data_IF_523393765562
#
_entry.id   IF_523393765562
#
_cell.length_a   1.000
_cell.length_b   1.000
_cell.length_c   1.000
_cell.angle_alpha   90.00
_cell.angle_beta   90.00
_cell.angle_gamma   90.00
#
_symmetry.space_group_name_H-M   'P 1'
#
loop_
_entity.id
_entity.type
_entity.pdbx_description
1 polymer ?
#
# COMPACT_ATOMS: atom_id res chain seq x y z
N UNK A 1 -10.67 59.20 -68.37
CA UNK A 1 -11.54 57.39 -68.60
C UNK A 1 -11.32 56.48 -67.32
N UNK A 2 -11.62 56.56 -65.98
CA UNK A 2 -12.61 55.56 -65.76
C UNK A 2 -12.25 54.87 -65.00
N UNK A 3 -12.21 54.65 -63.44
CA UNK A 3 -12.00 53.42 -62.49
C UNK A 3 -12.55 52.20 -63.53
N UNK A 4 -11.78 51.41 -62.81
CA UNK A 4 -12.12 50.10 -62.55
C UNK A 4 -11.42 49.19 -60.84
N UNK A 5 -12.79 49.48 -60.43
CA UNK A 5 -12.76 48.47 -58.90
C UNK A 5 -12.44 47.30 -59.21
N UNK A 6 -11.50 46.30 -58.42
CA UNK A 6 -11.87 44.91 -58.11
C UNK A 6 -11.44 45.03 -56.71
N UNK A 7 -12.81 44.38 -55.57
CA UNK A 7 -12.68 43.68 -54.69
C UNK A 7 -12.35 42.70 -54.87
N UNK A 8 -11.46 41.71 -54.21
CA UNK A 8 -12.27 40.26 -53.52
C UNK A 8 -11.16 40.35 -52.47
N UNK A 9 -11.92 39.66 -51.35
CA UNK A 9 -11.28 39.58 -49.43
C UNK A 9 -11.41 38.32 -49.93
N UNK A 10 -10.28 37.86 -48.91
CA UNK A 10 -10.05 36.19 -48.78
C UNK A 10 -9.37 36.69 -46.78
N UNK A 11 -9.94 36.18 -46.45
CA UNK A 11 -9.75 35.69 -45.03
C UNK A 11 -8.87 34.66 -44.56
N UNK A 12 -7.60 35.07 -44.80
CA UNK A 12 -6.47 34.42 -43.92
C UNK A 12 -6.65 33.69 -42.20
N UNK A 13 -6.98 32.79 -42.68
CA UNK A 13 -7.77 32.45 -40.66
C UNK A 13 -6.00 32.06 -39.84
N UNK A 14 -6.22 32.58 -39.32
CA UNK A 14 -4.73 32.54 -38.23
C UNK A 14 -5.01 30.73 -37.87
N UNK A 15 -4.54 29.85 -38.07
CA UNK A 15 -4.45 28.71 -37.38
C UNK A 15 -3.91 28.86 -36.64
N UNK A 16 -3.75 29.41 -35.17
CA UNK A 16 -2.90 29.41 -34.06
C UNK A 16 -2.93 27.31 -34.21
N UNK A 17 -1.64 27.39 -34.58
CA UNK A 17 -0.92 25.97 -34.01
C UNK A 17 -0.85 26.17 -31.82
N UNK A 18 -1.83 25.46 -31.29
CA UNK A 18 -1.50 25.69 -30.15
C UNK A 18 -0.66 24.26 -29.45
N UNK A 19 0.72 24.66 -29.60
CA UNK A 19 1.88 23.79 -28.95
C UNK A 19 0.87 23.37 -27.52
N UNK A 20 0.53 22.23 -27.04
CA UNK A 20 0.40 22.05 -25.61
C UNK A 20 1.95 21.88 -25.04
N UNK A 21 2.62 22.79 -24.44
CA UNK A 21 3.26 22.64 -23.71
C UNK A 21 2.65 21.74 -22.59
N UNK A 22 3.36 19.96 -22.48
CA UNK A 22 2.80 19.26 -21.41
C UNK A 22 3.91 19.97 -20.54
N UNK A 23 3.75 20.51 -19.62
CA UNK A 23 4.71 20.94 -18.14
C UNK A 23 4.60 19.80 -17.23
N UNK A 24 5.69 18.86 -17.53
CA UNK A 24 6.24 17.83 -16.83
C UNK A 24 6.53 19.15 -15.55
N UNK A 25 6.12 19.26 -14.73
CA UNK A 25 6.53 19.02 -13.11
C UNK A 25 7.95 18.64 -12.62
N UNK A 26 9.23 18.81 -12.76
CA UNK A 26 10.02 18.36 -12.20
C UNK A 26 9.89 18.79 -10.13
N UNK A 27 9.43 17.54 -9.98
CA UNK A 27 9.61 17.65 -8.31
C UNK A 27 11.20 17.69 -7.60
N UNK A 28 11.03 18.73 -6.93
CA UNK A 28 12.52 18.82 -6.37
C UNK A 28 13.35 17.93 -6.09
N UNK A 29 14.46 17.08 -6.66
CA UNK A 29 14.89 16.33 -5.55
C UNK A 29 15.90 16.27 -4.64
N UNK A 30 16.12 16.25 -3.32
CA UNK A 30 16.93 16.43 -2.39
C UNK A 30 17.96 15.38 -2.56
N UNK A 31 19.27 15.70 -2.26
CA UNK A 31 20.42 14.11 -2.40
C UNK A 31 20.19 14.05 -0.48
N UNK A 32 20.51 13.14 0.26
CA UNK A 32 20.50 12.83 1.28
C UNK A 32 22.22 11.94 1.43
N UNK A 33 23.23 12.48 2.13
CA UNK A 33 24.28 11.59 2.53
C UNK A 33 24.18 10.49 3.81
N UNK A 34 24.11 9.64 3.51
CA UNK A 34 24.23 8.42 4.60
C UNK A 34 24.66 8.41 5.88
N UNK A 35 24.78 8.94 6.82
CA UNK A 35 25.41 8.96 7.73
C UNK A 35 25.48 7.40 8.59
N UNK A 36 26.33 7.55 9.65
CA UNK A 36 26.08 6.16 10.45
C UNK A 36 25.06 5.70 11.16
N UNK A 37 24.25 4.62 11.07
CA UNK A 37 23.47 4.13 11.36
C UNK A 37 22.10 4.54 10.90
N UNK A 38 22.15 5.26 9.10
CA UNK A 38 21.36 5.39 8.08
C UNK A 38 20.58 4.31 7.70
N UNK A 39 19.58 3.67 7.73
CA UNK A 39 18.85 2.80 6.98
C UNK A 39 17.81 3.84 6.00
N UNK A 40 17.41 2.62 5.03
CA UNK A 40 16.56 3.26 3.65
C UNK A 40 15.54 4.03 4.51
N UNK A 41 14.97 3.15 5.32
CA UNK A 41 13.55 3.24 6.15
C UNK A 41 13.95 4.81 7.36
N UNK A 42 15.03 5.11 7.88
CA UNK A 42 15.20 6.29 8.82
C UNK A 42 14.96 7.03 7.81
N UNK A 43 15.63 7.29 6.74
CA UNK A 43 15.98 7.91 5.52
C UNK A 43 14.45 8.52 5.18
N UNK A 44 13.56 7.45 4.71
CA UNK A 44 12.27 7.39 4.59
C UNK A 44 11.32 8.08 4.79
N UNK A 45 11.56 8.08 6.50
CA UNK A 45 10.88 8.87 7.37
C UNK A 45 11.14 9.81 7.72
N UNK A 46 12.66 10.38 7.81
CA UNK A 46 12.69 11.85 7.46
C UNK A 46 11.99 12.64 6.65
N UNK A 47 12.38 11.95 5.32
CA UNK A 47 12.08 12.86 4.06
C UNK A 47 10.53 12.76 3.77
N UNK A 48 10.34 11.75 4.25
CA UNK A 48 8.22 11.91 4.14
C UNK A 48 8.02 11.09 2.71
N UNK A 49 8.59 10.52 2.55
CA UNK A 49 8.99 9.33 0.96
C UNK A 49 8.70 7.78 0.86
N UNK A 50 8.59 7.42 0.26
CA UNK A 50 8.46 5.80 -0.01
C UNK A 50 10.16 4.99 -0.16
N UNK A 51 10.54 4.17 0.52
CA UNK A 51 11.88 3.40 0.22
C UNK A 51 11.61 3.16 -1.42
N UNK A 52 10.52 2.70 -1.90
CA UNK A 52 10.27 2.16 -3.10
C UNK A 52 11.06 3.41 -3.86
N UNK A 53 10.43 4.67 -3.78
CA UNK A 53 10.47 5.48 -4.20
C UNK A 53 11.99 5.98 -4.25
N UNK A 54 12.65 5.84 -2.97
CA UNK A 54 14.30 5.85 -2.96
C UNK A 54 14.85 5.31 -4.11
N UNK A 55 14.86 3.71 -3.75
CA UNK A 55 15.26 2.77 -4.82
C UNK A 55 15.38 3.19 -6.32
N UNK A 56 14.14 3.22 -6.49
CA UNK A 56 13.73 3.96 -8.28
C UNK A 56 14.52 4.73 -8.04
N UNK A 57 14.71 5.92 -7.42
CA UNK A 57 15.44 7.06 -7.79
C UNK A 57 16.57 6.91 -7.72
N UNK A 58 17.62 5.92 -7.31
CA UNK A 58 18.46 5.76 -7.23
C UNK A 58 19.21 4.27 -7.97
N UNK A 59 18.03 3.82 -8.41
CA UNK A 59 18.34 2.52 -9.53
C UNK A 59 18.70 1.30 -7.98
N UNK A 60 18.63 1.06 -7.24
CA UNK A 60 18.88 0.02 -6.14
C UNK A 60 18.00 -0.96 -5.88
N UNK A 61 18.53 -2.16 -6.11
CA UNK A 61 17.86 -3.32 -6.01
C UNK A 61 17.59 -3.65 -4.53
N UNK A 62 18.55 -3.25 -3.87
CA UNK A 62 18.81 -3.42 -2.33
C UNK A 62 18.35 -2.50 -1.28
N UNK A 63 18.01 -2.45 0.35
CA UNK A 63 17.78 -1.85 1.21
C UNK A 63 19.16 -1.42 1.74
N UNK A 64 20.06 -2.02 0.97
CA UNK A 64 21.40 -1.80 2.00
C UNK A 64 21.92 0.08 1.63
N UNK A 65 22.08 0.74 2.90
CA UNK A 65 23.17 1.99 2.74
C UNK A 65 24.74 2.10 3.22
N UNK A 66 24.99 2.54 2.59
CA UNK A 66 26.92 2.69 2.59
C UNK A 66 27.03 4.41 3.01
N UNK A 67 27.90 4.28 4.56
CA UNK A 67 28.16 5.46 5.02
C UNK A 67 28.72 6.02 3.75
N UNK A 68 28.92 7.67 3.66
CA UNK A 68 29.05 8.22 2.42
C UNK A 68 28.14 8.08 1.17
N UNK A 69 26.93 7.19 1.09
CA UNK A 69 26.31 7.21 -0.34
C UNK A 69 25.46 8.23 -0.24
N UNK A 70 25.22 8.96 -1.22
CA UNK A 70 24.55 9.64 -1.86
C UNK A 70 23.34 9.31 -2.44
N UNK A 71 21.97 9.24 -2.09
CA UNK A 71 20.84 8.91 -2.58
C UNK A 71 20.10 10.08 -2.70
N UNK A 72 19.64 10.17 -4.09
CA UNK A 72 18.68 10.85 -4.40
C UNK A 72 17.22 10.48 -4.36
N UNK A 73 16.58 11.58 -3.19
CA UNK A 73 15.18 11.49 -2.44
C UNK A 73 14.16 12.07 -3.49
N UNK A 74 13.01 11.92 -3.99
CA UNK A 74 12.34 12.39 -4.73
C UNK A 74 11.47 13.22 -4.08
N UNK A 75 10.91 14.03 -4.55
CA UNK A 75 9.99 15.21 -4.07
C UNK A 75 9.77 15.53 -2.62
N UNK A 76 10.62 15.58 -2.24
CA UNK A 76 10.66 16.34 -0.48
C UNK A 76 9.96 17.79 -0.66
N UNK A 77 9.17 17.95 0.02
CA UNK A 77 8.43 19.19 -0.27
C UNK A 77 9.08 20.13 0.43
N UNK A 78 9.81 21.00 0.59
CA UNK A 78 10.81 21.82 1.47
C UNK A 78 9.95 22.39 2.49
N UNK A 79 10.31 22.08 3.60
CA UNK A 79 10.14 22.30 4.95
C UNK A 79 10.26 23.96 5.62
N UNK A 80 9.67 24.53 4.96
CA UNK A 80 9.50 26.37 5.25
C UNK A 80 8.60 26.65 5.11
N UNK A 81 7.02 26.37 5.45
CA UNK A 81 6.51 26.77 6.03
C UNK A 81 5.81 26.19 7.61
N UNK A 82 6.90 26.04 8.33
CA UNK A 82 6.99 25.40 10.15
C UNK A 82 7.31 26.48 10.78
N UNK A 83 7.14 27.74 10.74
CA UNK A 83 6.80 28.32 11.86
C UNK A 83 5.50 29.25 12.41
N UNK A 84 4.73 28.80 12.66
CA UNK A 84 3.82 29.52 13.44
C UNK A 84 2.55 27.57 13.51
N UNK A 85 2.53 27.52 15.06
CA UNK A 85 1.64 25.86 15.17
C UNK A 85 2.15 25.21 15.62
N UNK A 86 3.54 25.24 16.16
CA UNK A 86 3.99 23.98 17.09
C UNK A 86 2.40 24.32 18.66
N UNK A 87 1.39 23.35 18.65
CA UNK A 87 0.68 22.40 19.76
C UNK A 87 -0.59 21.84 18.93
N UNK A 88 -0.34 20.78 18.15
CA UNK A 88 -0.81 19.44 18.05
C UNK A 88 0.26 18.48 17.73
N UNK A 89 0.15 17.38 18.89
CA UNK A 89 0.49 16.12 18.57
C UNK A 89 0.24 15.59 16.62
N UNK A 90 1.58 15.41 16.14
CA UNK A 90 1.47 15.20 14.75
C UNK A 90 0.47 13.80 14.46
N UNK A 91 -0.96 14.19 13.91
CA UNK A 91 -1.69 13.12 13.56
C UNK A 91 -1.18 12.05 12.39
N UNK A 92 -0.70 11.38 12.57
CA UNK A 92 -0.40 9.94 11.80
C UNK A 92 -0.95 9.97 10.74
N UNK A 93 0.29 10.49 9.66
CA UNK A 93 -0.35 10.27 8.60
C UNK A 93 -1.11 8.79 7.72
N UNK A 94 -2.25 8.92 7.86
CA UNK A 94 -2.91 7.58 7.76
C UNK A 94 -2.85 7.39 6.00
N UNK A 95 -1.80 6.70 5.29
CA UNK A 95 -1.87 5.98 3.99
C UNK A 95 -2.84 5.61 3.56
N UNK A 96 -3.39 6.86 2.73
CA UNK A 96 -4.71 5.95 1.92
C UNK A 96 -4.63 5.31 1.26
N UNK A 97 -5.15 3.60 1.31
CA UNK A 97 -5.28 2.85 0.15
C UNK A 97 -6.50 3.22 -0.53
N UNK A 98 -6.51 3.19 -2.09
CA UNK A 98 -7.64 2.68 -2.49
C UNK A 98 -7.57 1.76 -3.08
N UNK A 99 -8.94 0.95 -2.97
CA UNK A 99 -9.25 -0.31 -3.06
C UNK A 99 -10.78 -0.33 -4.43
N UNK A 100 -10.58 -0.92 -5.16
CA UNK A 100 -11.42 -1.22 -5.76
C UNK A 100 -12.83 -3.02 -5.68
N UNK A 101 -13.58 -2.36 -5.19
CA UNK A 101 -13.84 -3.85 -4.54
C UNK A 101 -15.60 -4.13 -5.29
N UNK A 102 -15.57 -4.70 -5.90
CA UNK A 102 -16.53 -5.68 -6.73
C UNK A 102 -17.76 -6.33 -5.32
N UNK A 103 -18.84 -5.38 -5.49
CA UNK A 103 -19.78 -5.77 -4.74
C UNK A 103 -20.62 -6.99 -4.70
N UNK A 104 -20.76 -7.56 -4.06
CA UNK A 104 -20.86 -8.86 -3.93
C UNK A 104 -22.58 -8.97 -2.92
N UNK A 105 -23.16 -10.21 -3.43
CA UNK A 105 -24.50 -10.62 -2.83
C UNK A 105 -24.86 -10.63 -1.49
N UNK A 106 -25.98 -9.77 -1.17
CA UNK A 106 -26.32 -9.21 -0.10
C UNK A 106 -25.01 -8.42 0.78
N UNK A 107 -24.56 -7.85 0.10
CA UNK A 107 -23.28 -6.45 0.77
C UNK A 107 -24.28 -4.97 1.08
N UNK A 108 -24.44 -4.29 1.93
CA UNK A 108 -24.29 -3.03 1.97
C UNK A 108 -23.50 -2.20 2.11
N UNK A 109 -23.61 -0.96 1.78
CA UNK A 109 -22.71 0.36 2.24
C UNK A 109 -22.35 -0.16 3.71
N UNK A 110 -23.05 -0.35 4.54
CA UNK A 110 -22.72 -0.65 6.05
C UNK A 110 -21.80 -1.52 6.71
N UNK A 111 -21.99 -2.78 5.84
CA UNK A 111 -21.04 -3.90 5.80
C UNK A 111 -19.59 -3.46 4.99
N UNK A 112 -19.61 -3.10 3.94
CA UNK A 112 -18.60 -2.51 3.16
C UNK A 112 -17.62 -1.55 3.77
N UNK A 113 -18.47 -0.30 4.55
CA UNK A 113 -17.29 0.87 5.27
C UNK A 113 -16.88 -0.01 6.94
N UNK A 114 -17.85 -1.13 7.29
CA UNK A 114 -16.95 -1.95 8.48
C UNK A 114 -16.44 -3.21 8.10
N UNK A 115 -16.08 -3.52 6.67
CA UNK A 115 -15.06 -3.96 6.44
C UNK A 115 -13.81 -3.54 5.95
N UNK A 116 -14.03 -2.34 5.41
CA UNK A 116 -12.38 -1.25 4.81
C UNK A 116 -12.16 -0.49 6.06
N UNK A 117 -12.61 -0.30 7.63
CA UNK A 117 -12.86 0.48 7.97
C UNK A 117 -13.07 1.82 7.72
N UNK A 118 -14.06 2.22 6.96
CA UNK A 118 -14.42 4.01 6.25
C UNK A 118 -15.86 3.86 6.87
N UNK A 119 -15.97 5.09 6.47
CA UNK A 119 -17.20 5.72 6.63
C UNK A 119 -18.33 5.33 5.32
N UNK A 120 -19.50 4.92 5.60
CA UNK A 120 -20.46 5.21 4.48
C UNK A 120 -20.19 6.59 3.57
N UNK A 121 -20.09 7.86 4.36
CA UNK A 121 -19.82 8.73 3.80
C UNK A 121 -18.63 8.86 3.00
N UNK A 122 -17.71 7.67 3.50
CA UNK A 122 -16.24 8.54 1.82
C UNK A 122 -16.31 7.72 1.46
N UNK A 123 -17.02 6.68 1.34
CA UNK A 123 -17.58 5.43 0.31
C UNK A 123 -18.15 6.13 -0.52
N UNK A 124 -19.65 6.83 -0.20
CA UNK A 124 -20.62 7.72 -1.25
C UNK A 124 -19.68 8.73 -1.60
N UNK A 125 -19.22 9.57 -0.78
CA UNK A 125 -18.10 10.95 -1.58
C UNK A 125 -17.18 10.60 -2.85
N UNK A 126 -16.14 9.04 -2.69
CA UNK A 126 -15.80 8.87 -3.49
C UNK A 126 -15.95 8.40 -5.29
N UNK A 127 -17.84 7.61 -4.62
CA UNK A 127 -17.82 6.56 -5.85
C UNK A 127 -19.11 7.72 -6.41
N UNK A 128 -19.32 9.29 -6.17
CA UNK A 128 -19.93 9.99 -6.69
C UNK A 128 -21.66 9.18 -6.75
N UNK A 129 -22.45 8.86 -5.68
CA UNK A 129 -23.22 8.16 -4.75
C UNK A 129 -23.97 9.48 -4.19
N UNK A 130 -25.37 9.17 -4.26
CA UNK A 130 -26.13 9.68 -2.78
C UNK A 130 -26.89 8.77 -2.37
N UNK A 131 -27.32 7.81 -2.98
CA UNK A 131 -28.23 6.45 -2.36
C UNK A 131 -27.40 5.63 -1.77
N UNK A 132 -28.19 4.62 -1.00
CA UNK A 132 -27.45 3.30 -0.66
C UNK A 132 -27.75 2.06 -1.37
N UNK A 133 -28.13 2.42 -2.31
CA UNK A 133 -28.74 0.82 -3.45
C UNK A 133 -27.13 0.65 -4.06
N UNK A 134 -26.85 -0.73 -3.57
CA UNK A 134 -25.44 -1.66 -4.43
C UNK A 134 -26.56 -2.10 -5.20
N UNK A 135 -25.60 -2.90 -6.64
CA UNK A 135 -25.91 -3.75 -7.43
C UNK A 135 -24.99 -4.58 -7.48
N UNK A 136 -24.74 -6.29 -7.56
CA UNK A 136 -24.08 -7.22 -7.42
C UNK A 136 -23.24 -6.82 -8.67
N UNK A 137 -21.86 -7.26 -8.58
CA UNK A 137 -21.18 -6.43 -9.43
C UNK A 137 -20.80 -5.44 -10.00
N UNK A 138 -21.30 -4.54 -8.77
CA UNK A 138 -20.55 -3.05 -9.03
C UNK A 138 -19.01 -2.96 -8.22
N UNK A 139 -18.46 -2.03 -9.01
CA UNK A 139 -17.23 -2.13 -9.00
C UNK A 139 -17.12 -0.81 -7.93
N UNK A 140 -16.82 -0.21 -6.64
CA UNK A 140 -16.50 0.70 -5.88
C UNK A 140 -15.49 0.78 -5.20
N UNK A 141 -14.75 2.32 -5.53
CA UNK A 141 -13.64 2.51 -5.11
C UNK A 141 -13.78 3.12 -3.15
N UNK A 142 -12.66 2.62 -2.70
CA UNK A 142 -13.09 2.78 -0.87
C UNK A 142 -10.99 3.00 -0.83
N UNK A 143 -11.28 4.69 -0.05
CA UNK A 143 -10.22 4.91 0.29
C UNK A 143 -10.29 4.05 2.25
N UNK A 144 -9.76 3.30 1.80
CA UNK A 144 -9.17 2.89 3.32
C UNK A 144 -7.76 3.00 3.92
N UNK A 145 -8.03 3.75 4.98
CA UNK A 145 -6.70 3.72 5.75
C UNK A 145 -6.23 2.60 7.06
N UNK A 146 -5.40 2.10 7.07
CA UNK A 146 -5.07 1.26 7.81
C UNK A 146 -4.20 2.27 9.11
N UNK A 147 -4.85 2.18 9.95
CA UNK A 147 -4.50 2.86 11.38
C UNK A 147 -2.88 2.04 11.94
N UNK A 148 -2.29 2.82 12.22
CA UNK A 148 -0.77 2.43 12.62
C UNK A 148 -0.67 1.24 13.60
N UNK A 149 -1.35 1.31 14.45
CA UNK A 149 -1.99 0.22 15.43
C UNK A 149 -2.30 -1.41 14.62
N UNK A 150 -3.06 -1.21 13.54
CA UNK A 150 -3.24 -2.47 12.68
C UNK A 150 -2.05 -2.60 11.54
N UNK A 151 -1.26 -1.24 11.31
CA UNK A 151 0.74 -1.93 10.69
C UNK A 151 1.42 -2.46 11.86
N UNK A 152 1.46 -2.06 13.15
CA UNK A 152 2.29 -2.44 13.66
C UNK A 152 1.78 -4.36 14.71
N UNK A 153 0.34 -4.19 14.35
CA UNK A 153 -0.18 -5.42 14.79
C UNK A 153 0.64 -6.43 13.86
N UNK A 154 0.55 -6.52 12.26
CA UNK A 154 0.67 -6.98 10.99
C UNK A 154 2.35 -7.22 11.03
N UNK A 155 3.23 -6.09 11.44
CA UNK A 155 4.28 -6.11 11.66
C UNK A 155 4.73 -7.15 12.73
N UNK A 156 4.17 -7.19 13.87
CA UNK A 156 5.12 -8.05 14.99
C UNK A 156 4.44 -9.28 14.33
N UNK A 157 3.39 -9.49 13.99
CA UNK A 157 3.14 -10.96 13.32
C UNK A 157 4.06 -11.15 12.25
N UNK A 158 4.37 -10.70 11.20
CA UNK A 158 5.12 -10.60 10.16
C UNK A 158 7.14 -11.02 10.51
N UNK A 159 7.36 -10.11 12.07
CA UNK A 159 8.35 -10.39 12.98
C UNK A 159 8.06 -11.96 13.22
N UNK A 160 7.14 -12.14 13.98
CA UNK A 160 6.98 -13.93 14.46
C UNK A 160 6.91 -15.31 13.32
N UNK A 161 6.74 -14.74 12.37
CA UNK A 161 6.02 -15.72 11.27
C UNK A 161 7.62 -15.97 10.15
N UNK A 162 7.85 -14.58 9.61
CA UNK A 162 8.92 -14.13 8.97
C UNK A 162 10.42 -13.84 8.80
N UNK A 163 10.55 -14.00 10.66
CA UNK A 163 12.10 -13.15 10.86
C UNK A 163 13.08 -13.40 10.52
N UNK A 164 12.70 -14.86 10.21
CA UNK A 164 14.53 -15.56 9.77
C UNK A 164 14.52 -15.87 8.04
N UNK A 165 13.09 -15.01 7.26
CA UNK A 165 13.12 -15.37 6.19
C UNK A 165 13.55 -13.82 5.16
N UNK A 166 13.99 -14.27 4.21
CA UNK A 166 14.11 -12.95 3.16
C UNK A 166 13.16 -11.97 3.16
N UNK A 167 13.29 -10.57 2.77
CA UNK A 167 12.32 -9.51 3.21
C UNK A 167 11.53 -9.83 2.08
N UNK A 168 11.87 -10.24 1.07
CA UNK A 168 10.35 -10.63 0.08
C UNK A 168 9.56 -11.77 0.74
N UNK A 169 9.84 -12.80 1.56
CA UNK A 169 9.14 -13.39 2.64
C UNK A 169 8.21 -12.91 3.41
N UNK A 170 8.74 -11.69 4.16
CA UNK A 170 8.34 -10.86 5.01
C UNK A 170 7.21 -10.05 4.19
N UNK A 171 7.52 -8.97 3.01
CA UNK A 171 6.37 -8.86 2.25
C UNK A 171 5.91 -9.70 1.80
N UNK A 172 5.94 -10.91 1.46
CA UNK A 172 5.18 -11.80 1.22
C UNK A 172 3.72 -12.41 2.09
N UNK A 173 4.22 -12.70 3.45
CA UNK A 173 3.45 -13.28 4.43
C UNK A 173 2.39 -12.01 5.30
N UNK A 174 2.79 -10.51 5.05
CA UNK A 174 1.93 -9.37 4.88
C UNK A 174 1.10 -9.06 3.99
N UNK A 175 1.38 -9.55 3.02
CA UNK A 175 0.44 -9.83 1.59
C UNK A 175 -0.63 -10.80 1.45
N UNK A 176 -0.44 -11.89 2.12
CA UNK A 176 -1.39 -12.90 2.88
C UNK A 176 -2.19 -12.18 3.97
N UNK A 177 -2.20 -11.52 4.80
CA UNK A 177 -2.93 -10.40 5.10
C UNK A 177 -3.71 -10.40 4.74
N UNK A 178 -3.63 -9.13 4.19
CA UNK A 178 -4.44 -7.93 3.24
C UNK A 178 -5.25 -8.96 1.86
N UNK A 179 -4.56 -10.10 1.54
CA UNK A 179 -5.50 -10.97 0.67
C UNK A 179 -6.74 -11.90 1.36
N UNK A 180 -6.10 -11.97 2.73
CA UNK A 180 -7.26 -13.06 3.51
C UNK A 180 -8.86 -11.74 3.75
N UNK A 181 -7.97 -10.59 4.32
CA UNK A 181 -9.06 -9.54 4.35
C UNK A 181 -9.67 -9.12 3.08
N UNK A 182 -9.78 -9.28 1.92
CA UNK A 182 -10.25 -9.06 0.76
C UNK A 182 -10.75 -10.05 -0.06
N UNK A 183 -10.90 -11.95 0.95
CA UNK A 183 -11.42 -13.45 0.55
C UNK A 183 -12.52 -13.16 1.22
N UNK A 184 -13.28 -14.03 0.58
CA UNK A 184 -14.69 -14.56 0.97
C UNK A 184 -14.31 -15.87 2.09
N UNK A 185 -15.02 -15.89 2.98
CA UNK A 185 -14.70 -16.99 4.29
C UNK A 185 -13.94 -16.30 5.04
N UNK A 186 -13.10 -15.89 5.25
CA UNK A 186 -12.23 -14.98 5.97
C UNK A 186 -12.66 -13.51 6.65
N UNK A 187 -12.33 -13.16 7.79
CA UNK A 187 -12.46 -12.71 8.70
C UNK A 187 -12.72 -11.40 7.92
N UNK A 188 -12.89 -10.02 7.67
CA UNK A 188 -13.27 -8.80 6.78
C UNK A 188 -12.22 -7.58 7.50
N UNK A 189 -11.54 -7.72 8.57
CA UNK A 189 -10.25 -6.75 8.98
C UNK A 189 -9.46 -7.19 9.03
N UNK A 190 -8.24 -6.93 9.14
CA UNK A 190 -6.45 -6.62 9.98
C UNK A 190 -6.41 -7.31 10.97
N UNK A 191 -7.10 -6.90 12.19
CA UNK A 191 -7.29 -7.69 13.11
C UNK A 191 -8.35 -9.04 13.36
N UNK A 192 -9.21 -8.85 12.64
CA UNK A 192 -9.92 -10.57 12.72
C UNK A 192 -9.34 -11.33 11.84
N UNK A 193 -8.23 -11.27 10.82
CA UNK A 193 -7.75 -11.92 10.12
C UNK A 193 -6.45 -12.72 11.08
N UNK A 194 -5.95 -11.49 11.80
CA UNK A 194 -5.11 -11.83 12.86
C UNK A 194 -5.37 -13.05 14.26
N UNK A 195 -6.53 -13.00 14.70
CA UNK A 195 -6.94 -13.27 15.68
C UNK A 195 -8.18 -14.57 14.99
N UNK A 196 -7.82 -14.87 14.07
CA UNK A 196 -9.29 -15.81 13.77
C UNK A 196 -8.71 -16.91 14.53
N UNK A 197 -9.60 -17.30 15.00
CA UNK A 197 -9.59 -18.48 16.06
C UNK A 197 -9.96 -19.65 15.20
N UNK A 198 -9.66 -20.81 15.43
CA UNK A 198 -9.40 -22.47 15.15
C UNK A 198 -9.54 -23.35 16.64
N UNK A 199 -10.18 -24.37 16.37
CA UNK A 199 -10.47 -25.63 16.81
C UNK A 199 -9.49 -25.59 18.29
N UNK A 200 -8.13 -25.34 18.61
CA UNK A 200 -7.53 -25.05 19.68
C UNK A 200 -6.10 -23.70 19.08
N UNK A 201 -6.71 -22.52 19.62
CA UNK A 201 -5.56 -21.25 19.52
C UNK A 201 -6.17 -20.54 18.35
N UNK A 202 -5.59 -20.15 17.50
CA UNK A 202 -6.19 -18.91 16.17
C UNK A 202 -5.00 -19.23 15.16
N UNK A 203 -4.99 -18.82 14.05
CA UNK A 203 -4.66 -19.37 12.80
C UNK A 203 -3.39 -19.05 12.27
N UNK A 204 -2.82 -18.44 13.25
CA UNK A 204 -1.42 -17.93 13.42
C UNK A 204 -1.22 -18.01 14.84
N UNK A 205 0.38 -19.05 14.62
CA UNK A 205 0.64 -19.50 15.82
C UNK A 205 0.95 -18.20 16.76
N UNK A 206 1.89 -17.19 16.28
CA UNK A 206 2.29 -16.45 17.21
C UNK A 206 1.34 -15.51 18.17
N UNK A 207 -0.26 -15.84 17.61
CA UNK A 207 -0.91 -15.47 18.61
C UNK A 207 -1.46 -16.37 19.85
N UNK A 208 -1.21 -17.59 19.27
CA UNK A 208 -1.58 -18.81 20.40
C UNK A 208 -0.15 -18.66 21.67
N UNK A 209 0.43 -18.89 21.14
CA UNK A 209 2.14 -18.55 21.76
C UNK A 209 2.72 -17.55 21.98
N UNK A 210 1.82 -16.23 22.14
CA UNK A 210 2.16 -15.04 22.84
C UNK A 210 3.63 -14.57 22.53
N UNK A 211 4.39 -15.20 21.16
CA UNK A 211 4.86 -14.11 19.94
C UNK A 211 4.50 -12.73 19.97
N UNK A 212 3.29 -12.93 18.84
CA UNK A 212 2.27 -11.70 18.75
C UNK A 212 2.96 -10.23 19.31
N UNK A 213 2.82 -10.87 20.98
CA UNK A 213 3.14 -9.33 22.21
C UNK A 213 4.29 -8.59 22.15
N UNK A 214 5.46 -9.40 20.89
CA UNK A 214 6.81 -8.31 20.74
C UNK A 214 6.68 -7.80 20.28
N UNK A 215 8.04 -6.88 20.14
CA UNK A 215 7.83 -5.62 19.55
C UNK A 215 8.29 -6.15 17.91
N UNK A 216 7.60 -5.17 16.85
CA UNK A 216 8.42 -5.65 15.28
C UNK A 216 9.54 -5.15 14.55
N UNK A 217 9.87 -5.92 14.40
CA UNK A 217 11.18 -5.61 13.69
C UNK A 217 11.28 -4.55 12.93
N UNK A 218 12.21 -4.10 12.27
CA UNK A 218 12.39 -2.82 10.93
C UNK A 218 12.09 -3.34 10.11
N UNK A 219 12.67 -4.04 9.29
CA UNK A 219 12.44 -4.94 8.19
C UNK A 219 11.18 -5.59 8.37
N UNK A 220 10.33 -6.12 9.54
CA UNK A 220 9.07 -5.96 9.52
C UNK A 220 8.38 -4.93 9.38
N UNK A 221 8.48 -4.01 9.74
CA UNK A 221 7.69 -2.75 9.49
C UNK A 221 7.89 -1.77 7.92
N UNK A 222 8.80 -2.05 7.66
CA UNK A 222 8.85 -1.92 6.21
C UNK A 222 8.27 -2.84 5.05
N UNK A 223 8.63 -4.41 5.47
CA UNK A 223 7.95 -5.45 4.65
C UNK A 223 5.61 -5.11 4.78
N UNK A 224 5.70 -4.35 5.53
CA UNK A 224 4.28 -4.43 5.65
C UNK A 224 3.72 -3.16 5.36
N UNK A 225 4.64 -1.73 5.35
CA UNK A 225 4.82 -0.81 4.42
C UNK A 225 4.23 -1.18 2.77
N UNK A 226 5.30 -2.00 2.35
CA UNK A 226 5.20 -2.41 0.99
C UNK A 226 4.12 -3.45 0.34
N UNK A 227 3.64 -4.30 1.39
CA UNK A 227 2.82 -4.90 1.41
C UNK A 227 1.36 -4.02 0.99
N UNK A 228 1.24 -3.16 1.73
CA UNK A 228 0.05 -2.11 2.01
C UNK A 228 0.10 -1.09 0.72
N UNK A 229 1.42 -0.11 0.34
CA UNK A 229 2.13 0.01 -1.07
C UNK A 229 1.69 -0.53 -2.40
N UNK A 230 2.15 -1.75 -2.42
CA UNK A 230 1.90 -2.39 -3.75
C UNK A 230 0.83 -3.21 -4.10
N UNK A 231 -0.38 -2.70 -3.97
CA UNK A 231 -1.76 -2.61 -4.16
C UNK A 231 -2.14 -4.34 -4.44
N UNK A 232 -1.73 -5.32 -4.16
CA UNK A 232 -2.44 -6.81 -4.42
C UNK A 232 -2.18 -6.98 -5.82
N UNK A 233 -0.90 -6.61 -6.63
CA UNK A 233 -0.81 -7.20 -7.72
C UNK A 233 -0.67 -8.49 -7.39
N UNK A 234 -1.68 -9.35 -8.30
CA UNK A 234 -2.27 -10.76 -8.72
C UNK A 234 -1.77 -11.63 -7.76
N UNK A 235 -1.84 -11.65 -6.79
CA UNK A 235 -0.98 -13.20 -5.67
C UNK A 235 -2.34 -13.45 -4.91
N UNK A 236 -2.96 -14.90 -5.51
CA UNK A 236 -4.26 -14.97 -4.84
C UNK A 236 -3.49 -16.23 -4.01
N UNK A 237 -2.35 -16.12 -2.92
CA UNK A 237 -2.10 -16.56 -1.65
C UNK A 237 -2.95 -16.46 -0.75
N UNK A 238 -3.65 -17.43 -0.70
CA UNK A 238 -4.36 -17.02 1.25
C UNK A 238 -3.86 -17.67 2.56
N UNK A 239 -2.76 -18.56 2.30
CA UNK A 239 -2.17 -19.48 2.80
C UNK A 239 -0.53 -19.43 2.77
N UNK A 240 -0.12 -19.51 3.62
CA UNK A 240 1.44 -20.05 3.84
C UNK A 240 1.72 -21.13 4.49
N UNK A 241 3.15 -21.68 4.42
CA UNK A 241 3.73 -23.08 5.68
C UNK A 241 4.75 -23.28 4.92
N UNK A 242 6.39 -23.76 5.88
CA UNK A 242 7.26 -23.80 5.59
C UNK A 242 7.04 -25.45 5.71
N UNK A 243 7.42 -26.24 4.45
CA UNK A 243 7.36 -27.52 4.11
C UNK A 243 8.19 -28.13 4.78
N UNK A 244 9.40 -27.79 5.63
CA UNK A 244 10.28 -29.04 6.14
C UNK A 244 9.69 -28.60 7.80
N UNK A 245 9.36 -27.78 8.29
CA UNK A 245 8.82 -27.71 9.55
C UNK A 245 6.68 -27.96 10.29
N UNK A 246 6.30 -27.44 8.90
CA UNK A 246 4.90 -27.72 8.72
C UNK A 246 4.10 -29.37 9.60
N UNK A 247 3.48 -29.29 10.37
CA UNK A 247 2.32 -30.73 10.39
C UNK A 247 1.19 -31.12 10.19
N UNK A 248 1.03 -29.67 9.78
CA UNK A 248 -0.51 -29.37 9.39
C UNK A 248 -0.84 -30.36 8.20
N UNK A 249 -1.30 -31.49 7.25
CA UNK A 249 -1.36 -32.39 6.56
C UNK A 249 -2.20 -31.88 5.55
N UNK A 250 -3.58 -30.84 5.96
CA UNK A 250 -4.46 -30.55 4.69
C UNK A 250 -3.50 -28.88 4.71
N UNK A 251 -2.46 -28.40 5.06
CA UNK A 251 -1.73 -27.39 4.32
C UNK A 251 -1.31 -27.79 3.06
N UNK A 252 -0.97 -28.84 3.16
CA UNK A 252 0.21 -29.43 1.95
C UNK A 252 -1.05 -30.00 1.09
N UNK A 253 -1.86 -30.00 0.71
CA UNK A 253 -3.08 -30.36 -0.10
C UNK A 253 -3.39 -29.39 -0.82
N UNK A 254 -3.29 -27.31 -0.73
CA UNK A 254 -3.75 -26.44 -0.84
C UNK A 254 -2.97 -26.44 -2.38
N UNK A 255 -3.58 -25.66 -3.39
CA UNK A 255 -2.85 -25.51 -4.45
C UNK A 255 -1.32 -24.64 -4.33
N UNK A 256 -0.48 -24.88 -4.66
CA UNK A 256 1.02 -24.29 -4.49
C UNK A 256 1.26 -23.08 -5.53
N UNK A 257 0.92 -21.79 -5.01
CA UNK A 257 1.07 -20.60 -6.64
C UNK A 257 2.98 -20.14 -6.14
N UNK A 258 3.39 -20.03 -5.53
CA UNK A 258 4.78 -19.47 -5.28
C UNK A 258 5.43 -20.17 -4.12
N UNK A 259 6.84 -19.84 -4.41
CA UNK A 259 8.20 -20.66 -2.88
C UNK A 259 8.71 -19.39 -2.97
N UNK A 260 8.68 -18.64 -1.46
CA UNK A 260 9.50 -17.70 -1.77
C UNK A 260 10.86 -17.84 -0.07
N UNK A 261 11.70 -17.78 -0.20
CA UNK A 261 12.77 -18.23 0.90
C UNK A 261 12.06 -19.74 1.18
N UNK A 262 11.88 -19.72 2.53
CA UNK A 262 11.42 -21.47 2.92
C UNK A 262 9.97 -21.67 3.35
N UNK A 263 9.28 -20.46 2.65
CA UNK A 263 7.71 -20.78 2.75
C UNK A 263 7.07 -21.17 1.02
N UNK A 264 6.14 -21.97 1.54
CA UNK A 264 5.56 -22.12 0.13
C UNK A 264 4.14 -21.68 0.62
N UNK A 265 3.27 -20.74 -0.44
CA UNK A 265 2.64 -20.08 -0.83
C UNK A 265 1.61 -20.57 -1.93
N UNK A 266 0.38 -20.75 -1.64
CA UNK A 266 -1.03 -21.76 -1.64
C UNK A 266 -2.27 -20.82 -1.74
N UNK A 267 -2.86 -21.32 -2.42
CA UNK A 267 -4.65 -21.24 -2.29
C UNK A 267 -5.40 -22.61 -2.34
#
# INVERSE_FOLDING_TARGET
>A
MKLLKIKHIIPISAAAITFVCHQSTAEASTIHTVKKNDTLWGISKQYGVSIQSIKQANNKGNDQTFIGEQLNIPGSTNSNEIIVRQNAKPKPANISRQIIYQVQQGDSLETIAKRYNVTVQSIKQINNTAGNKLYTGQHLKINSSISEKEKDLMARLVTAEAGGESYKGKVAVAKVILNRVNAKGFPNTITGVIYEPIKYGYAFTPVTDGRINQPASPEAKMAVEEAISTNGIHSDWLYFYNPKTSTDKWITTRQTVAVIGNHVFAK
#
